data_IF_215497832096
#
_entry.id   IF_215497832096
#
_cell.length_a   1.000
_cell.length_b   1.000
_cell.length_c   1.000
_cell.angle_alpha   90.00
_cell.angle_beta   90.00
_cell.angle_gamma   90.00
#
_symmetry.space_group_name_H-M   'P 1'
#
loop_
_entity.id
_entity.type
_entity.pdbx_description
1 polymer ?
#
# COMPACT_ATOMS: atom_id res chain seq x y z
N UNK A 1 13.56 18.41 -6.62
CA UNK A 1 12.46 17.58 -5.88
C UNK A 1 11.42 16.68 -6.54
N UNK A 2 11.17 15.23 -6.04
CA UNK A 2 10.43 14.56 -6.22
C UNK A 2 9.53 13.68 -4.86
N UNK A 3 8.62 13.74 -4.90
CA UNK A 3 7.77 13.39 -3.81
C UNK A 3 6.89 12.17 -5.12
N UNK A 4 7.26 10.76 -3.94
CA UNK A 4 6.99 9.57 -4.42
C UNK A 4 6.01 8.86 -3.13
N UNK A 5 4.51 8.37 -4.30
CA UNK A 5 3.69 7.74 -2.61
C UNK A 5 4.05 6.24 -2.72
N UNK A 6 3.83 5.93 -1.98
CA UNK A 6 3.99 4.78 -1.68
C UNK A 6 3.38 3.62 -1.82
N UNK A 7 2.78 3.96 -2.66
CA UNK A 7 1.62 2.79 -3.86
C UNK A 7 0.55 2.27 -3.32
N UNK A 8 0.28 2.52 -1.56
CA UNK A 8 -0.57 1.80 -1.15
C UNK A 8 -2.07 2.29 -1.45
N UNK A 9 -2.26 3.57 -2.00
CA UNK A 9 -3.44 3.97 -2.04
C UNK A 9 -3.74 3.22 -3.45
N UNK A 10 -3.37 3.11 -4.85
CA UNK A 10 -3.60 2.43 -5.93
C UNK A 10 -4.11 0.71 -5.41
N UNK A 11 -2.40 0.54 -5.06
CA UNK A 11 -3.31 -1.30 -4.21
C UNK A 11 -4.77 -1.25 -4.26
N UNK A 12 -4.93 -0.14 -2.64
CA UNK A 12 -6.14 -0.17 -2.25
C UNK A 12 -7.69 0.07 -3.25
N UNK A 13 -7.13 1.06 -4.37
CA UNK A 13 -8.00 0.68 -5.50
C UNK A 13 -8.56 -0.45 -6.63
N UNK A 14 -7.92 -0.84 -6.17
CA UNK A 14 -7.62 -2.71 -7.16
C UNK A 14 -8.52 -3.73 -6.20
N UNK A 15 -9.23 -3.30 -5.15
CA UNK A 15 -10.59 -3.99 -4.37
C UNK A 15 -11.10 -5.30 -4.71
N UNK A 16 -10.51 -5.68 -5.66
CA UNK A 16 -11.27 -7.04 -6.17
C UNK A 16 -10.10 -8.05 -6.28
N UNK A 17 -8.79 -7.37 -6.41
CA UNK A 17 -8.18 -8.38 -6.77
C UNK A 17 -6.48 -8.13 -5.89
N UNK A 18 -7.20 -7.45 -4.48
CA UNK A 18 -5.72 -7.82 -3.22
C UNK A 18 -6.24 -8.85 -2.86
N UNK A 19 -5.30 -9.14 -1.70
CA UNK A 19 -5.22 -9.51 -0.66
C UNK A 19 -4.41 -8.92 0.92
N UNK A 20 -4.64 -8.17 1.66
CA UNK A 20 -3.68 -7.71 2.53
C UNK A 20 -3.25 -8.88 4.04
N UNK A 21 -2.79 -9.24 3.88
CA UNK A 21 -1.68 -9.70 5.28
C UNK A 21 -1.37 -8.62 6.10
N UNK A 22 -0.32 -9.45 7.36
CA UNK A 22 0.09 -8.50 7.94
C UNK A 22 1.40 -7.73 7.44
N UNK A 23 2.04 -8.80 7.07
CA UNK A 23 3.28 -8.60 6.57
C UNK A 23 3.44 -7.31 5.08
N UNK A 24 2.25 -7.23 4.78
CA UNK A 24 1.94 -6.28 3.44
C UNK A 24 0.71 -6.98 2.75
N UNK A 25 1.10 -6.46 1.20
CA UNK A 25 -0.69 -6.70 0.37
C UNK A 25 0.18 -7.18 -0.99
N UNK A 26 -1.00 -8.20 -1.53
CA UNK A 26 -0.44 -9.28 -2.31
C UNK A 26 -1.75 -8.39 -3.69
N UNK A 27 -1.24 -8.27 -4.43
CA UNK A 27 -2.63 -7.72 -5.54
C UNK A 27 -1.94 -8.31 -7.27
N UNK A 28 -2.44 -8.32 -7.98
CA UNK A 28 -2.50 -8.84 -9.56
C UNK A 28 -2.22 -7.37 -10.19
N UNK A 29 -0.75 -7.90 -11.00
CA UNK A 29 -0.57 -6.36 -12.34
C UNK A 29 -2.01 -6.54 -12.69
N UNK A 30 -2.04 -4.95 -13.43
CA UNK A 30 -3.36 -5.14 -14.11
C UNK A 30 -2.61 -4.75 -15.70
N UNK A 31 -1.24 -5.08 -15.90
CA UNK A 31 -0.79 -5.14 -17.38
C UNK A 31 -0.70 -6.55 -17.52
N UNK A 32 -0.33 -7.48 -16.64
CA UNK A 32 -0.31 -8.73 -17.05
C UNK A 32 -0.89 -9.94 -16.41
N UNK A 33 -1.82 -9.51 -15.38
CA UNK A 33 -2.13 -10.24 -14.38
C UNK A 33 -0.82 -11.41 -13.13
N UNK A 34 -0.15 -10.74 -13.18
CA UNK A 34 1.28 -11.63 -12.40
C UNK A 34 0.47 -11.39 -10.93
N UNK A 35 0.74 -12.15 -10.19
CA UNK A 35 1.05 -12.20 -8.21
C UNK A 35 2.01 -11.40 -7.97
N UNK A 36 1.63 -10.19 -7.91
CA UNK A 36 2.59 -9.32 -6.67
C UNK A 36 2.78 -9.06 -5.25
N UNK A 37 3.82 -8.52 -4.58
CA UNK A 37 3.91 -8.38 -3.23
C UNK A 37 4.38 -7.29 -3.15
N UNK A 38 3.89 -6.40 -1.83
CA UNK A 38 4.40 -5.02 -1.50
C UNK A 38 4.58 -5.31 0.16
N UNK A 39 5.58 -4.87 0.31
CA UNK A 39 5.65 -4.98 2.14
C UNK A 39 6.16 -3.49 2.08
N UNK A 40 5.93 -2.89 3.46
CA UNK A 40 6.52 -1.60 3.81
C UNK A 40 8.19 -1.55 3.25
N UNK A 41 8.43 -2.23 3.68
CA UNK A 41 10.33 -2.06 3.29
C UNK A 41 10.70 -2.30 1.86
N UNK A 42 9.68 -3.22 1.31
CA UNK A 42 9.96 -3.10 -0.72
C UNK A 42 9.25 -2.00 -1.07
N UNK A 43 8.53 -1.47 -0.66
CA UNK A 43 8.27 0.23 -0.91
C UNK A 43 8.95 1.35 -0.81
N UNK A 44 10.22 1.30 0.56
CA UNK A 44 10.80 2.14 0.27
C UNK A 44 12.13 1.83 -0.34
N UNK A 45 12.75 0.54 -0.33
CA UNK A 45 13.48 0.16 -1.22
C UNK A 45 13.52 0.75 -2.83
N UNK A 46 12.42 0.07 -3.40
CA UNK A 46 11.55 1.02 -4.64
C UNK A 46 11.62 2.48 -4.21
N UNK A 47 11.30 2.97 -3.55
CA UNK A 47 11.39 4.56 -3.76
C UNK A 47 12.53 5.06 -3.70
N UNK A 48 13.27 4.75 -2.82
CA UNK A 48 14.96 5.06 -2.52
C UNK A 48 15.70 4.54 -3.57
N UNK A 49 15.59 3.55 -4.55
CA UNK A 49 15.87 3.07 -6.31
C UNK A 49 15.29 4.10 -7.57
N UNK A 50 14.10 4.85 -7.01
CA UNK A 50 13.59 6.24 -7.45
C UNK A 50 14.69 7.22 -7.34
N UNK A 51 15.35 7.45 -6.69
CA UNK A 51 15.94 8.17 -6.14
C UNK A 51 14.90 9.60 -5.34
N UNK A 52 13.76 9.65 -4.47
CA UNK A 52 12.85 10.31 -4.28
C UNK A 52 13.57 11.19 -3.56
N UNK A 53 13.48 12.70 -3.35
CA UNK A 53 13.32 13.38 -2.08
C UNK A 53 13.02 13.61 -1.04
N UNK A 54 11.41 13.00 -1.29
CA UNK A 54 10.29 12.30 -0.53
C UNK A 54 9.49 11.42 -0.54
N UNK A 55 9.61 10.46 0.23
CA UNK A 55 9.14 9.16 0.37
C UNK A 55 7.94 9.17 1.24
N UNK A 56 7.03 8.49 0.92
CA UNK A 56 5.66 8.28 1.85
C UNK A 56 5.53 6.72 2.36
N UNK A 57 4.70 6.81 3.37
CA UNK A 57 4.67 5.18 4.52
C UNK A 57 3.82 4.88 3.57
N UNK A 58 3.86 3.45 3.50
CA UNK A 58 3.10 2.94 3.21
C UNK A 58 1.81 2.64 4.14
N UNK A 59 0.58 2.76 3.81
CA UNK A 59 -0.58 2.85 4.41
C UNK A 59 -1.42 1.85 3.89
N UNK A 60 -2.41 1.97 4.77
CA UNK A 60 -3.91 1.47 4.48
C UNK A 60 -4.71 2.85 4.13
N UNK A 61 -5.77 3.02 3.68
CA UNK A 61 -6.69 3.77 3.09
C UNK A 61 -8.03 3.51 2.98
N UNK A 62 -8.70 2.86 3.83
CA UNK A 62 -9.96 2.83 4.08
C UNK A 62 -10.95 3.28 3.47
N UNK A 63 -11.95 2.87 3.40
CA UNK A 63 -13.46 3.39 2.42
C UNK A 63 -14.11 4.52 3.49
N UNK A 64 -14.46 5.40 2.85
CA UNK A 64 -14.93 6.91 4.12
C UNK A 64 -16.19 6.15 5.06
N UNK A 65 -16.77 5.29 4.31
CA UNK A 65 -18.41 4.69 5.09
C UNK A 65 -17.99 3.00 5.80
N UNK A 66 -16.44 2.91 5.47
CA UNK A 66 -15.86 1.77 6.59
C UNK A 66 -16.37 2.08 8.11
N UNK A 67 -16.53 0.89 8.61
CA UNK A 67 -16.75 0.79 10.28
C UNK A 67 -16.22 1.27 11.31
N UNK A 68 -16.02 1.38 11.88
CA UNK A 68 -15.41 1.78 13.11
C UNK A 68 -14.21 0.83 13.60
N UNK A 69 -15.10 -0.46 13.83
CA UNK A 69 -13.60 -1.45 13.58
C UNK A 69 -12.79 -1.58 12.58
N UNK A 70 -13.33 -1.40 11.41
CA UNK A 70 -11.85 -1.51 10.32
C UNK A 70 -11.16 -0.54 10.26
N UNK A 71 -12.14 0.51 10.76
CA UNK A 71 -10.97 1.90 10.14
C UNK A 71 -9.64 2.34 11.49
N UNK A 72 -10.60 1.00 12.66
CA UNK A 72 -9.18 1.36 13.92
C UNK A 72 -8.33 0.49 12.71
N UNK A 73 -8.36 -0.78 12.88
CA UNK A 73 -7.42 -2.07 12.37
C UNK A 73 -7.00 -1.37 11.28
N UNK A 74 -7.41 -0.30 10.57
CA UNK A 74 -6.69 0.04 9.25
C UNK A 74 -5.44 0.80 10.06
N UNK A 75 -6.09 2.19 11.01
CA UNK A 75 -5.02 2.76 11.58
C UNK A 75 -3.82 2.26 12.46
N UNK A 76 -4.16 1.50 13.04
CA UNK A 76 -3.33 0.24 14.22
C UNK A 76 -2.19 -0.70 12.48
N UNK A 77 -2.93 -0.77 11.96
CA UNK A 77 -1.85 -1.80 10.93
C UNK A 77 -0.94 -0.66 10.49
N UNK A 78 -1.27 0.80 9.91
CA UNK A 78 -0.12 1.63 9.39
C UNK A 78 0.33 2.57 10.34
N UNK A 79 0.50 2.54 11.99
CA UNK A 79 1.40 2.80 12.40
C UNK A 79 2.59 2.06 13.61
N UNK A 80 2.32 0.72 12.50
CA UNK A 80 3.49 -0.31 13.11
C UNK A 80 4.94 -0.38 11.74
#
# INVERSE_FOLDING_TARGET
>A
PILTDSGGFQVFSLTKIRRLEEEGVYFRSHLNGHRLFLSPEKAISIENNLGADIIMSLDECPPFDASYDYMKNSINRTTR
#
